data_IF_560911729248
#
_entry.id   IF_560911729248
#
_cell.length_a   1.000
_cell.length_b   1.000
_cell.length_c   1.000
_cell.angle_alpha   90.00
_cell.angle_beta   90.00
_cell.angle_gamma   90.00
#
_symmetry.space_group_name_H-M   'P 1'
#
loop_
_entity.id
_entity.type
_entity.pdbx_description
1 polymer ?
#
# COMPACT_ATOMS: atom_id res chain seq x y z
N UNK A 1 11.74 -33.36 -37.80
CA UNK A 1 10.66 -31.70 -39.13
C UNK A 1 10.98 -30.91 -37.98
N UNK A 2 11.32 -29.55 -38.27
CA UNK A 2 11.21 -28.54 -37.93
C UNK A 2 9.79 -27.60 -37.97
N UNK A 3 10.00 -27.08 -36.47
CA UNK A 3 9.93 -25.60 -36.22
C UNK A 3 8.44 -25.15 -36.53
N UNK A 4 7.87 -24.63 -34.99
CA UNK A 4 6.73 -23.66 -35.12
C UNK A 4 7.16 -22.36 -35.25
N UNK A 5 6.84 -21.84 -35.98
CA UNK A 5 6.91 -20.19 -35.95
C UNK A 5 6.17 -19.06 -35.10
N UNK A 6 7.14 -18.51 -33.97
CA UNK A 6 6.40 -17.42 -33.26
C UNK A 6 6.72 -16.51 -34.09
N UNK A 7 5.12 -15.61 -34.47
CA UNK A 7 5.29 -14.65 -35.53
C UNK A 7 5.16 -13.07 -34.69
N UNK A 8 6.49 -12.63 -34.49
CA UNK A 8 6.60 -11.22 -33.91
C UNK A 8 6.29 -10.41 -34.70
N UNK A 9 5.06 -9.41 -34.48
CA UNK A 9 4.53 -8.19 -35.13
C UNK A 9 5.28 -6.79 -34.82
N UNK A 10 6.66 -6.91 -35.74
CA UNK A 10 6.90 -5.65 -35.94
C UNK A 10 6.47 -4.32 -36.39
N UNK A 11 6.15 -3.42 -35.02
CA UNK A 11 5.51 -2.16 -35.36
C UNK A 11 6.85 -1.55 -35.91
N UNK A 12 6.17 -0.70 -37.44
CA UNK A 12 7.23 0.44 -38.46
C UNK A 12 7.22 1.37 -37.85
N UNK A 13 8.48 1.93 -37.63
CA UNK A 13 8.93 3.34 -37.36
C UNK A 13 9.06 4.14 -38.51
N UNK A 14 7.70 5.02 -38.38
CA UNK A 14 7.34 6.04 -39.86
C UNK A 14 8.43 7.62 -39.51
N UNK A 15 9.21 7.47 -40.93
CA UNK A 15 9.85 8.44 -40.39
C UNK A 15 8.80 9.88 -41.37
N UNK A 16 9.10 11.36 -40.66
CA UNK A 16 7.96 12.52 -41.09
C UNK A 16 8.66 13.02 -42.46
N UNK A 17 7.69 13.29 -43.51
CA UNK A 17 8.10 14.32 -44.63
C UNK A 17 7.57 15.85 -44.16
N UNK A 18 8.37 17.18 -45.07
CA UNK A 18 8.57 18.31 -44.19
C UNK A 18 7.24 19.10 -45.36
N UNK A 19 6.65 19.92 -44.70
CA UNK A 19 5.88 21.14 -45.62
C UNK A 19 4.51 21.61 -45.05
N UNK A 20 3.80 22.62 -44.83
CA UNK A 20 3.88 23.99 -45.05
C UNK A 20 3.61 24.68 -44.05
N UNK A 21 3.69 25.92 -43.76
CA UNK A 21 2.74 26.96 -43.11
C UNK A 21 1.85 27.31 -42.19
N UNK A 22 2.50 27.83 -40.92
CA UNK A 22 1.70 29.52 -40.82
C UNK A 22 1.81 29.21 -39.14
N UNK A 23 2.69 30.25 -38.66
CA UNK A 23 2.85 31.66 -37.92
C UNK A 23 1.88 30.86 -36.10
N UNK A 24 2.79 31.16 -34.89
CA UNK A 24 2.51 32.13 -34.16
C UNK A 24 3.72 32.63 -33.45
N UNK A 25 4.35 33.58 -33.54
CA UNK A 25 5.65 33.57 -32.32
C UNK A 25 4.65 34.22 -31.23
N UNK A 26 5.38 33.73 -30.46
CA UNK A 26 5.50 34.10 -28.77
C UNK A 26 6.63 33.95 -28.00
N UNK A 27 7.41 35.18 -27.42
CA UNK A 27 8.88 35.09 -26.91
C UNK A 27 8.91 34.40 -25.60
N UNK A 28 9.73 33.75 -25.15
CA UNK A 28 10.18 33.22 -24.25
C UNK A 28 11.46 33.35 -24.09
N UNK A 29 12.08 33.82 -22.62
CA UNK A 29 13.81 34.29 -22.77
C UNK A 29 14.42 32.90 -22.57
N UNK A 30 15.55 32.75 -22.90
CA UNK A 30 16.76 31.87 -22.21
C UNK A 30 17.26 31.91 -21.19
N UNK A 31 17.04 31.33 -20.03
CA UNK A 31 17.71 31.27 -18.86
C UNK A 31 19.52 30.63 -18.87
N UNK A 32 20.09 31.68 -18.77
CA UNK A 32 21.53 32.24 -18.59
C UNK A 32 22.01 30.87 -17.36
N UNK A 33 22.96 30.24 -17.57
CA UNK A 33 23.08 29.17 -16.51
C UNK A 33 24.11 29.74 -15.27
N UNK A 34 23.38 29.66 -14.60
CA UNK A 34 24.44 29.53 -13.01
C UNK A 34 24.29 28.26 -12.35
N UNK A 35 25.36 27.11 -12.05
CA UNK A 35 24.80 26.22 -11.39
C UNK A 35 25.60 26.55 -9.85
N UNK A 36 24.62 26.56 -9.19
CA UNK A 36 25.48 25.84 -7.45
C UNK A 36 24.12 25.73 -6.50
N UNK A 37 23.89 24.08 -6.50
CA UNK A 37 23.35 23.78 -5.69
C UNK A 37 23.06 22.01 -5.07
N UNK A 38 24.42 21.52 -4.62
CA UNK A 38 24.73 20.27 -4.45
C UNK A 38 23.57 19.26 -4.24
N UNK A 39 23.59 18.38 -5.58
CA UNK A 39 23.01 17.51 -5.12
C UNK A 39 23.39 16.08 -4.82
N UNK A 40 23.28 15.45 -3.51
CA UNK A 40 23.56 14.28 -3.01
C UNK A 40 22.51 13.09 -3.45
N UNK A 41 23.17 12.55 -4.60
CA UNK A 41 22.38 11.72 -5.34
C UNK A 41 21.77 10.29 -4.63
N UNK A 42 20.58 10.44 -5.03
CA UNK A 42 20.24 8.40 -5.19
C UNK A 42 19.84 8.34 -6.10
N UNK A 43 20.63 7.77 -7.44
CA UNK A 43 20.57 7.03 -8.58
C UNK A 43 19.75 6.36 -9.33
N UNK A 44 18.93 7.57 -10.66
CA UNK A 44 18.41 6.92 -11.53
C UNK A 44 17.48 5.66 -11.98
N UNK A 45 16.24 6.01 -12.45
CA UNK A 45 15.79 5.33 -13.86
C UNK A 45 14.32 5.80 -13.54
N UNK A 46 13.50 6.79 -14.21
CA UNK A 46 13.49 6.90 -16.13
C UNK A 46 13.49 8.36 -16.27
N UNK A 47 14.35 8.48 -17.54
CA UNK A 47 13.91 9.39 -18.56
C UNK A 47 12.84 10.10 -18.65
N UNK A 48 12.03 11.35 -17.84
CA UNK A 48 11.29 11.80 -18.38
C UNK A 48 10.39 12.45 -17.01
N UNK A 49 11.13 12.68 -15.74
CA UNK A 49 10.64 12.93 -14.62
C UNK A 49 9.72 14.32 -14.33
N UNK A 50 8.54 13.51 -14.62
CA UNK A 50 7.37 14.50 -14.10
C UNK A 50 7.36 15.10 -12.67
N UNK A 51 7.47 16.21 -12.51
CA UNK A 51 7.17 16.60 -11.18
C UNK A 51 6.85 16.73 -10.33
N UNK A 52 6.98 15.58 -9.17
CA UNK A 52 5.70 14.66 -8.38
C UNK A 52 5.72 16.15 -7.78
N UNK A 53 4.22 16.57 -7.55
CA UNK A 53 3.87 17.49 -6.91
C UNK A 53 3.93 16.68 -5.65
N UNK A 54 4.46 17.29 -4.52
CA UNK A 54 4.52 17.34 -3.25
C UNK A 54 4.17 18.19 -2.56
N UNK A 55 3.71 18.17 -1.28
CA UNK A 55 3.84 18.88 -0.10
C UNK A 55 4.35 18.72 1.08
N UNK A 56 5.13 19.69 0.54
CA UNK A 56 6.35 20.48 2.07
C UNK A 56 6.13 19.91 3.27
N UNK A 57 5.04 19.59 3.90
CA UNK A 57 4.60 19.29 5.41
C UNK A 57 4.97 17.62 5.06
N UNK A 58 4.76 16.79 4.09
CA UNK A 58 5.15 15.14 4.23
C UNK A 58 6.84 15.00 4.17
N UNK A 59 7.32 16.09 4.31
CA UNK A 59 9.13 15.96 4.37
C UNK A 59 9.27 16.17 5.99
N UNK A 60 8.71 17.10 6.53
CA UNK A 60 8.83 17.58 7.90
C UNK A 60 8.71 16.67 9.15
N UNK A 61 8.08 15.03 8.46
CA UNK A 61 8.05 14.07 9.48
C UNK A 61 9.36 12.87 9.11
N UNK A 62 10.60 13.27 8.74
CA UNK A 62 11.27 12.53 9.52
C UNK A 62 11.10 11.72 9.97
N UNK A 63 10.49 11.38 10.83
CA UNK A 63 10.56 10.37 12.28
C UNK A 63 8.76 9.54 11.92
N UNK A 64 8.53 9.73 11.27
CA UNK A 64 7.24 8.83 11.35
C UNK A 64 6.83 7.69 10.94
N UNK A 65 7.81 7.39 10.00
CA UNK A 65 8.01 5.81 9.38
C UNK A 65 8.25 4.92 10.59
N UNK A 66 8.73 5.33 12.11
CA UNK A 66 9.51 4.72 13.06
C UNK A 66 8.99 4.60 14.21
N UNK A 67 7.91 5.50 14.26
CA UNK A 67 7.25 5.37 15.46
C UNK A 67 5.66 4.72 15.07
N UNK A 68 4.61 4.25 16.02
CA UNK A 68 3.62 3.48 15.48
C UNK A 68 2.50 4.94 15.33
N UNK A 69 1.94 4.72 14.61
CA UNK A 69 1.05 5.68 14.24
C UNK A 69 -0.05 5.87 15.39
N UNK A 70 -0.61 7.31 15.78
CA UNK A 70 -1.26 7.36 16.43
C UNK A 70 -2.85 6.18 17.02
N UNK A 71 -3.17 6.77 15.09
CA UNK A 71 -4.49 5.65 15.58
C UNK A 71 -4.05 4.42 14.72
N UNK A 72 -5.11 3.37 15.11
CA UNK A 72 -5.10 1.95 14.44
C UNK A 72 -6.10 2.06 13.13
N UNK A 73 -5.49 1.22 12.71
CA UNK A 73 -6.55 1.16 11.04
C UNK A 73 -7.82 1.00 11.41
N UNK A 74 -8.58 0.58 12.55
CA UNK A 74 -10.07 0.25 12.73
C UNK A 74 -10.21 1.46 13.10
N UNK A 75 -9.61 2.95 14.04
CA UNK A 75 -10.22 3.99 14.25
C UNK A 75 -10.00 4.57 13.21
N UNK A 76 -9.11 4.75 11.98
CA UNK A 76 -9.21 5.08 10.94
C UNK A 76 -10.49 4.76 10.24
N UNK A 77 -11.09 3.59 9.63
CA UNK A 77 -12.00 3.05 8.97
C UNK A 77 -13.00 3.66 10.14
N UNK A 78 -13.49 3.59 11.05
CA UNK A 78 -14.20 3.85 12.13
C UNK A 78 -14.92 5.75 11.54
N UNK A 79 -13.87 6.18 11.85
CA UNK A 79 -13.59 7.59 11.15
C UNK A 79 -13.88 8.16 10.05
N UNK A 80 -13.48 7.14 8.80
CA UNK A 80 -14.03 7.46 7.76
C UNK A 80 -16.04 7.45 7.54
N UNK A 81 -16.12 6.46 8.59
CA UNK A 81 -17.67 6.37 8.38
C UNK A 81 -18.68 7.07 9.65
N UNK A 82 -17.93 7.83 10.67
CA UNK A 82 -18.60 9.07 11.14
C UNK A 82 -19.35 10.43 10.81
N UNK A 83 -20.14 10.50 10.97
CA UNK A 83 -20.95 12.31 10.59
C UNK A 83 -20.54 13.30 11.62
N UNK A 84 -20.14 14.11 11.00
CA UNK A 84 -19.55 14.96 11.76
C UNK A 84 -20.56 15.78 13.02
N UNK A 85 -22.12 15.98 12.26
CA UNK A 85 -22.46 16.75 13.12
C UNK A 85 -23.77 15.29 13.76
N UNK A 86 -23.81 14.61 13.30
CA UNK A 86 -24.64 13.23 13.80
C UNK A 86 -24.03 12.42 15.43
N UNK A 87 -22.91 12.83 14.80
CA UNK A 87 -21.85 11.64 15.97
C UNK A 87 -22.56 10.31 15.76
N UNK A 88 -23.23 9.52 15.08
CA UNK A 88 -23.55 8.03 14.63
C UNK A 88 -23.09 7.84 13.14
N UNK A 89 -21.96 6.54 13.35
CA UNK A 89 -22.08 5.72 12.14
C UNK A 89 -23.06 5.81 10.90
N UNK A 90 -22.55 6.39 9.97
CA UNK A 90 -23.14 6.99 8.61
C UNK A 90 -24.46 5.43 8.18
N UNK A 91 -23.65 3.89 8.26
CA UNK A 91 -24.39 2.99 7.76
C UNK A 91 -23.52 1.74 7.88
N UNK A 92 -23.68 2.07 9.55
CA UNK A 92 -22.95 0.25 9.97
C UNK A 92 -23.63 -1.09 9.95
N UNK A 93 -23.21 -1.55 9.35
CA UNK A 93 -23.46 -3.17 8.66
C UNK A 93 -22.61 -4.18 9.31
N UNK A 94 -22.83 -5.20 8.82
CA UNK A 94 -22.34 -6.49 9.01
C UNK A 94 -20.85 -6.59 8.05
N UNK A 95 -20.75 -5.82 7.11
CA UNK A 95 -19.53 -5.82 6.09
C UNK A 95 -18.89 -4.85 6.93
N UNK A 96 -18.83 -3.68 7.50
CA UNK A 96 -18.19 -2.95 7.91
C UNK A 96 -17.36 -3.81 9.12
N UNK A 97 -18.79 -4.10 9.81
CA UNK A 97 -17.78 -5.20 10.98
C UNK A 97 -17.10 -6.01 10.55
N UNK A 98 -17.04 -7.05 9.51
CA UNK A 98 -16.17 -8.50 9.02
C UNK A 98 -14.90 -7.22 8.77
N UNK A 99 -15.02 -6.51 7.98
CA UNK A 99 -13.62 -5.62 7.26
C UNK A 99 -13.16 -4.99 8.73
N UNK A 100 -13.52 -4.73 9.64
CA UNK A 100 -12.63 -4.40 10.91
C UNK A 100 -11.78 -5.50 11.46
N UNK A 101 -12.76 -6.53 11.20
CA UNK A 101 -11.95 -7.69 11.87
C UNK A 101 -10.69 -7.67 10.93
N UNK A 102 -10.93 -7.98 9.44
CA UNK A 102 -9.99 -8.28 9.07
C UNK A 102 -8.64 -7.01 9.10
N UNK A 103 -8.68 -5.44 9.20
CA UNK A 103 -8.06 -4.33 9.71
C UNK A 103 -7.30 -5.06 10.97
N UNK A 104 -8.05 -5.60 11.99
CA UNK A 104 -6.95 -6.26 13.23
C UNK A 104 -6.01 -6.75 12.63
N UNK A 105 -6.62 -7.95 12.11
CA UNK A 105 -5.04 -8.97 11.57
C UNK A 105 -3.91 -7.99 10.66
N UNK A 106 -4.39 -7.06 9.88
CA UNK A 106 -3.89 -6.36 9.22
C UNK A 106 -2.80 -5.36 10.34
N UNK A 107 -3.52 -4.71 11.31
CA UNK A 107 -2.62 -3.66 12.27
C UNK A 107 -1.75 -4.63 12.86
N UNK A 108 -2.38 -6.33 13.16
CA UNK A 108 -0.98 -7.32 13.89
C UNK A 108 0.11 -7.61 12.93
N UNK A 109 -0.08 -7.31 12.19
CA UNK A 109 1.13 -7.62 10.53
C UNK A 109 1.74 -6.62 10.30
N UNK A 110 1.06 -5.63 10.69
CA UNK A 110 2.30 -4.35 10.04
C UNK A 110 2.70 -4.25 11.53
N UNK A 111 2.47 -4.42 12.83
CA UNK A 111 3.36 -4.47 14.06
C UNK A 111 3.90 -5.23 14.09
N UNK A 112 4.09 -6.46 13.42
CA UNK A 112 5.41 -7.78 13.06
C UNK A 112 4.92 -8.61 14.37
N UNK A 113 3.35 -8.27 15.21
CA UNK A 113 2.92 -9.51 16.14
C UNK A 113 2.69 -10.78 15.32
N UNK A 114 2.11 -11.01 14.24
CA UNK A 114 2.28 -12.40 13.45
C UNK A 114 2.34 -12.00 12.08
N UNK A 115 2.66 -13.62 11.60
CA UNK A 115 2.73 -13.51 10.36
C UNK A 115 2.18 -14.40 9.54
N UNK A 116 2.52 -14.84 8.10
CA UNK A 116 2.41 -16.05 7.33
C UNK A 116 3.45 -17.49 7.96
N UNK A 117 2.93 -18.79 8.35
CA UNK A 117 3.67 -19.55 8.64
C UNK A 117 4.70 -20.27 7.81
N UNK A 118 5.47 -20.20 7.89
CA UNK A 118 6.36 -20.73 7.18
C UNK A 118 7.05 -22.00 6.44
N UNK A 119 5.49 -22.32 5.30
CA UNK A 119 5.59 -23.20 4.57
C UNK A 119 6.31 -23.14 3.41
N UNK A 120 6.86 -23.83 2.60
CA UNK A 120 7.04 -23.44 0.93
C UNK A 120 5.80 -24.61 0.02
N UNK A 121 5.25 -25.19 0.60
CA UNK A 121 3.61 -25.50 0.19
C UNK A 121 2.53 -24.42 0.16
N UNK A 122 2.89 -23.37 1.09
CA UNK A 122 1.45 -22.18 1.69
C UNK A 122 1.22 -21.45 -0.10
N UNK A 123 2.36 -21.53 -0.67
CA UNK A 123 1.87 -20.79 -2.45
C UNK A 123 0.98 -21.29 -3.21
N UNK A 124 0.76 -22.88 -2.91
CA UNK A 124 -0.12 -23.43 -3.69
C UNK A 124 -1.86 -22.94 -3.12
N UNK A 125 -2.13 -22.73 -2.00
CA UNK A 125 -3.07 -21.93 -1.33
C UNK A 125 -3.07 -20.18 -1.50
N UNK A 126 -4.51 -20.06 -2.07
CA UNK A 126 -5.07 -18.63 -2.38
C UNK A 126 -4.74 -17.92 -1.10
N UNK A 127 -4.73 -16.65 -0.92
CA UNK A 127 -4.07 -15.79 0.24
C UNK A 127 -5.01 -16.02 1.43
N UNK A 128 -6.29 -16.15 1.64
CA UNK A 128 -7.19 -16.38 2.68
C UNK A 128 -7.12 -17.52 3.48
N UNK A 129 -6.59 -18.79 2.58
CA UNK A 129 -6.42 -20.25 3.31
C UNK A 129 -5.15 -20.15 3.73
N UNK A 130 -4.09 -19.19 3.81
CA UNK A 130 -2.70 -19.06 4.04
C UNK A 130 -2.69 -19.27 6.12
N UNK A 131 -2.15 -20.13 6.47
CA UNK A 131 -1.82 -20.40 8.06
C UNK A 131 -1.55 -19.12 8.34
N UNK A 132 -1.73 -18.51 9.74
CA UNK A 132 -1.01 -17.53 10.10
C UNK A 132 -0.62 -18.07 11.56
N UNK A 133 0.44 -17.31 12.37
CA UNK A 133 1.24 -17.84 13.53
C UNK A 133 1.63 -16.34 13.87
N UNK A 134 1.91 -16.48 15.21
CA UNK A 134 2.50 -15.58 16.60
C UNK A 134 4.27 -15.47 16.39
N UNK A 135 4.73 -13.97 15.78
CA UNK A 135 6.35 -13.80 15.70
C UNK A 135 6.43 -13.16 17.27
N UNK A 136 5.76 -12.07 17.33
CA UNK A 136 5.55 -11.72 19.07
C UNK A 136 4.78 -11.02 19.37
N UNK A 137 4.99 -11.97 20.96
CA UNK A 137 4.31 -11.74 21.79
C UNK A 137 4.20 -10.55 22.61
N UNK A 138 4.88 -9.38 22.46
CA UNK A 138 4.66 -8.47 23.09
C UNK A 138 3.28 -7.52 22.96
N UNK A 139 2.87 -7.03 23.96
CA UNK A 139 1.64 -6.24 23.91
C UNK A 139 2.21 -4.91 23.21
N UNK A 140 1.01 -5.00 22.08
CA UNK A 140 0.57 -3.61 21.39
C UNK A 140 0.15 -2.37 22.32
N UNK A 141 -0.32 -2.75 23.40
CA UNK A 141 -1.23 -1.63 23.93
C UNK A 141 -2.46 -1.22 23.68
N UNK A 142 -3.02 -1.69 22.83
CA UNK A 142 -4.32 -1.57 22.09
C UNK A 142 -5.23 -3.10 22.84
N UNK A 143 -6.00 -2.68 23.88
CA UNK A 143 -7.14 -3.87 24.25
C UNK A 143 -7.38 -4.74 23.35
N UNK A 144 -8.33 -4.38 22.07
CA UNK A 144 -8.31 -5.85 20.86
C UNK A 144 -7.58 -6.32 20.34
N UNK A 145 -6.30 -5.63 19.86
CA UNK A 145 -4.97 -6.40 19.17
C UNK A 145 -4.81 -7.25 20.40
N UNK A 146 -4.48 -7.21 21.74
CA UNK A 146 -3.86 -7.55 22.61
C UNK A 146 -4.77 -8.89 22.69
N UNK A 147 -6.29 -9.08 22.71
CA UNK A 147 -6.62 -10.20 23.04
C UNK A 147 -7.06 -10.73 21.83
N UNK A 148 -7.00 -10.32 20.61
CA UNK A 148 -6.76 -10.71 19.51
C UNK A 148 -5.86 -11.76 19.70
N UNK A 149 -4.56 -11.10 20.04
CA UNK A 149 -3.09 -12.13 19.75
C UNK A 149 -3.39 -12.85 20.69
N UNK A 150 -3.31 -12.77 21.73
CA UNK A 150 -4.15 -14.43 22.68
C UNK A 150 -4.69 -14.78 22.22
N UNK A 151 -5.65 -15.05 21.77
CA UNK A 151 -6.48 -16.12 21.09
C UNK A 151 -5.75 -16.32 20.02
N UNK A 152 -5.37 -16.05 19.08
CA UNK A 152 -4.54 -16.50 18.10
C UNK A 152 -3.08 -16.88 18.36
N UNK A 153 -2.49 -16.72 19.61
CA UNK A 153 -1.81 -17.97 20.48
C UNK A 153 -2.22 -18.92 21.05
N UNK A 154 -3.20 -19.09 21.68
CA UNK A 154 -4.05 -20.20 22.95
C UNK A 154 -4.91 -21.26 21.27
N UNK A 155 -4.94 -20.82 20.18
CA UNK A 155 -6.13 -21.71 19.16
C UNK A 155 -4.38 -22.49 18.25
N UNK A 156 -5.28 -23.26 17.35
CA UNK A 156 -4.33 -23.89 16.22
C UNK A 156 -4.23 -23.08 15.13
N UNK A 157 -3.25 -23.19 14.42
CA UNK A 157 -2.92 -22.21 13.19
C UNK A 157 -4.13 -22.37 12.27
N UNK A 158 -4.82 -21.43 12.22
CA UNK A 158 -6.04 -21.09 11.13
C UNK A 158 -5.53 -20.25 10.08
N UNK A 159 -6.36 -20.59 8.97
CA UNK A 159 -6.23 -19.28 7.72
C UNK A 159 -6.44 -18.04 7.83
N UNK A 160 -5.96 -17.26 7.28
CA UNK A 160 -6.71 -15.59 7.73
C UNK A 160 -7.87 -15.45 7.35
N UNK A 161 -8.46 -16.32 6.44
CA UNK A 161 -9.96 -15.96 6.38
C UNK A 161 -11.12 -16.65 7.25
N UNK A 162 -10.62 -17.51 7.96
CA UNK A 162 -10.62 -18.55 9.44
C UNK A 162 -11.17 -17.21 10.50
N UNK A 163 -10.06 -16.67 10.64
CA UNK A 163 -9.86 -16.19 11.98
C UNK A 163 -10.82 -14.93 11.81
N UNK A 164 -10.91 -14.07 10.30
CA UNK A 164 -11.86 -13.24 9.64
C UNK A 164 -13.52 -13.66 10.39
N UNK A 165 -13.91 -14.99 10.02
CA UNK A 165 -14.85 -15.35 10.70
C UNK A 165 -15.25 -15.66 11.61
N UNK A 166 -14.14 -16.28 12.47
CA UNK A 166 -14.53 -16.68 13.66
C UNK A 166 -14.18 -15.47 14.73
N UNK A 167 -13.75 -14.16 14.60
CA UNK A 167 -13.89 -12.97 15.24
C UNK A 167 -15.30 -12.19 14.45
N UNK A 168 -16.13 -12.48 13.79
CA UNK A 168 -17.09 -12.00 13.36
C UNK A 168 -18.43 -12.55 13.71
N UNK A 169 -18.16 -14.16 14.13
CA UNK A 169 -19.62 -14.83 14.64
C UNK A 169 -19.65 -14.00 15.84
#
# INVERSE_FOLDING_TARGET
>A
MAQSGLSRRRVGTSTPTPGDGDTFASSAPSPVGNSNGRTYGGGTALEGGGKIAYDPRDLETEGEGKSMPRLTILEEVLLLGIKDKQGYLSFWNDNISYALRGCILMELALRRRIGMVKDSARRRYPLPDRLIEVIDERQTGETILDEALKMIKASEKMGVGTWIDLMSA
#
